data_IF_462073784120
#
_entry.id   IF_462073784120
#
_cell.length_a   1.000
_cell.length_b   1.000
_cell.length_c   1.000
_cell.angle_alpha   90.00
_cell.angle_beta   90.00
_cell.angle_gamma   90.00
#
_symmetry.space_group_name_H-M   'P 1'
#
loop_
_entity.id
_entity.type
_entity.pdbx_description
1 polymer ?
#
# COMPACT_ATOMS: atom_id res chain seq x y z
N UNK A 1 -7.38 -18.29 -4.02
CA UNK A 1 -6.72 -17.04 -3.32
C UNK A 1 -7.49 -16.67 -2.13
N UNK A 2 -6.77 -15.88 -1.73
CA UNK A 2 -7.11 -14.85 -0.20
C UNK A 2 -6.69 -13.85 -0.13
N UNK A 3 -7.15 -12.71 0.29
CA UNK A 3 -7.28 -11.46 0.86
C UNK A 3 -6.51 -11.14 1.83
N UNK A 4 -5.15 -10.59 1.35
CA UNK A 4 -3.71 -10.12 2.38
C UNK A 4 -3.91 -8.35 2.48
N UNK A 5 -3.81 -8.10 3.52
CA UNK A 5 -3.91 -6.49 4.51
C UNK A 5 -2.82 -6.05 4.82
N UNK A 6 -2.42 -5.08 4.56
CA UNK A 6 -0.79 -4.82 4.70
C UNK A 6 -0.45 -3.04 4.67
N UNK A 7 0.62 -2.82 5.06
CA UNK A 7 0.26 -1.33 5.24
C UNK A 7 1.73 -0.99 4.68
N UNK A 8 2.19 0.06 3.56
CA UNK A 8 2.88 -0.27 2.57
C UNK A 8 3.89 1.53 3.25
N UNK A 9 4.66 1.65 3.45
CA UNK A 9 5.50 2.55 3.81
C UNK A 9 6.00 3.14 3.28
N UNK A 10 5.74 4.77 2.85
CA UNK A 10 6.32 5.24 1.29
C UNK A 10 7.78 6.19 2.04
N UNK A 11 8.74 6.15 1.07
CA UNK A 11 9.91 7.20 1.68
C UNK A 11 9.76 8.36 1.47
N UNK A 12 8.65 9.44 1.34
CA UNK A 12 8.01 10.59 1.56
C UNK A 12 7.07 10.98 1.72
N UNK A 13 6.07 11.61 2.42
CA UNK A 13 5.18 12.36 2.55
C UNK A 13 4.33 12.36 1.22
N UNK A 14 3.14 12.25 1.44
CA UNK A 14 2.40 12.63 0.08
C UNK A 14 1.53 13.85 0.07
N UNK A 15 1.42 14.17 -0.96
CA UNK A 15 1.35 15.84 -1.57
C UNK A 15 -0.80 15.29 -1.62
N UNK A 16 -0.92 16.30 -2.13
CA UNK A 16 -2.49 16.51 -2.49
C UNK A 16 -2.41 15.58 -4.08
N UNK A 17 -1.51 16.22 -4.93
CA UNK A 17 -1.49 15.69 -6.42
C UNK A 17 -1.46 13.98 -6.51
N UNK A 18 -0.79 13.28 -5.62
CA UNK A 18 -0.19 12.46 -5.32
C UNK A 18 -1.32 11.39 -5.05
N UNK A 19 -2.70 12.03 -4.34
CA UNK A 19 -3.65 11.08 -3.95
C UNK A 19 -4.30 11.03 -5.58
N UNK A 20 -4.67 11.91 -5.95
CA UNK A 20 -4.70 11.60 -7.26
C UNK A 20 -4.31 10.61 -8.32
N UNK A 21 -3.00 10.76 -8.08
CA UNK A 21 -2.13 9.73 -8.87
C UNK A 21 -2.24 8.61 -8.99
N UNK A 22 -2.24 7.90 -7.74
CA UNK A 22 -2.34 6.69 -7.02
C UNK A 22 -4.29 6.54 -7.09
N UNK A 23 -4.81 6.78 -7.51
CA UNK A 23 -6.28 6.88 -7.57
C UNK A 23 -6.60 6.02 -8.89
N UNK A 24 -5.71 7.11 -10.04
CA UNK A 24 -5.84 7.00 -11.11
C UNK A 24 -4.85 5.12 -11.67
N UNK A 25 -4.21 5.05 -10.60
CA UNK A 25 -3.20 3.93 -10.74
C UNK A 25 -3.97 2.94 -10.71
N UNK A 26 -4.87 2.70 -9.90
CA UNK A 26 -5.56 1.60 -9.40
C UNK A 26 -5.80 1.50 -7.89
N UNK A 27 -5.06 2.40 -7.27
CA UNK A 27 -5.29 2.12 -5.57
C UNK A 27 -6.65 3.22 -5.40
N UNK A 28 -7.34 3.34 -5.95
CA UNK A 28 -8.66 3.93 -4.96
C UNK A 28 -9.47 3.31 -4.05
N UNK A 29 -9.26 1.73 -3.85
CA UNK A 29 -9.69 1.11 -2.96
C UNK A 29 -8.51 1.11 -1.94
N UNK A 30 -7.70 1.36 -1.77
CA UNK A 30 -6.36 1.72 -0.58
C UNK A 30 -6.82 2.89 0.33
N UNK A 31 -6.81 2.55 1.36
CA UNK A 31 -6.69 3.85 2.47
C UNK A 31 -5.35 4.70 2.66
N UNK A 32 -5.31 5.61 1.90
CA UNK A 32 -3.97 6.41 1.63
C UNK A 32 -4.31 7.48 3.65
N UNK A 33 -3.03 7.60 3.18
CA UNK A 33 -2.53 8.43 4.35
C UNK A 33 -1.07 8.76 4.72
N UNK A 34 -1.17 9.29 6.12
CA UNK A 34 0.31 9.93 6.69
C UNK A 34 0.49 9.54 7.48
N UNK A 35 1.69 9.07 8.14
CA UNK A 35 2.44 8.73 9.34
C UNK A 35 3.71 8.73 9.74
N UNK A 36 3.88 9.50 10.87
CA UNK A 36 5.45 9.83 11.22
C UNK A 36 6.07 10.90 9.89
N UNK A 37 5.07 11.29 9.36
CA UNK A 37 5.68 12.39 8.26
C UNK A 37 5.87 11.68 6.67
N UNK A 38 5.55 10.75 6.85
CA UNK A 38 5.56 9.54 5.72
C UNK A 38 4.38 9.29 5.32
N UNK A 39 4.11 8.90 3.93
CA UNK A 39 2.94 8.47 3.24
C UNK A 39 2.87 7.17 3.40
N UNK A 40 1.27 6.90 3.80
CA UNK A 40 1.60 5.19 3.84
C UNK A 40 -0.05 4.89 3.26
N UNK A 41 0.15 3.91 2.76
CA UNK A 41 -0.90 3.30 1.38
C UNK A 41 -1.40 1.59 2.83
N UNK A 42 -2.54 1.73 3.10
CA UNK A 42 -2.64 0.41 3.63
C UNK A 42 -3.91 -0.21 2.55
N UNK A 43 -3.27 -1.41 2.24
CA UNK A 43 -3.83 -2.02 1.04
C UNK A 43 -4.46 -2.97 1.41
N UNK A 44 -5.68 -3.88 0.64
CA UNK A 44 -5.94 -5.22 1.02
C UNK A 44 -6.38 -5.72 -0.84
N UNK A 45 -5.03 -6.69 -0.64
CA UNK A 45 -5.51 -7.48 -2.31
C UNK A 45 -5.14 -9.11 -2.25
N UNK A 46 -5.97 -9.24 -3.02
CA UNK A 46 -6.08 -10.85 -3.26
C UNK A 46 -4.91 -11.16 -3.90
N UNK A 47 -4.63 -12.71 -3.51
CA UNK A 47 -3.14 -13.26 -4.19
C UNK A 47 -3.15 -14.32 -3.78
N UNK A 48 -2.67 -15.21 -4.29
CA UNK A 48 -1.99 -16.92 -3.94
C UNK A 48 -1.76 -16.71 -2.50
N UNK A 49 -0.18 -15.76 -2.14
CA UNK A 49 0.33 -16.08 -0.99
C UNK A 49 0.57 -14.23 -0.75
N UNK A 50 0.60 -14.27 0.70
CA UNK A 50 1.20 -12.93 1.05
C UNK A 50 2.16 -12.36 0.14
N UNK A 51 3.42 -12.64 -0.14
CA UNK A 51 4.82 -12.18 -0.98
C UNK A 51 4.03 -11.93 -2.06
N UNK A 52 2.95 -12.29 -2.69
CA UNK A 52 2.86 -11.67 -3.98
C UNK A 52 2.08 -10.78 -4.40
N UNK A 53 0.78 -10.83 -2.69
CA UNK A 53 0.19 -9.53 -2.92
C UNK A 53 1.37 -8.03 -2.11
N UNK A 54 1.89 -8.49 -1.54
CA UNK A 54 3.13 -7.29 -0.93
C UNK A 54 3.48 -6.47 -2.70
N UNK A 55 4.39 -7.52 -3.34
CA UNK A 55 4.78 -7.64 -4.51
C UNK A 55 4.49 -6.72 -5.68
N UNK A 56 3.16 -6.99 -5.75
CA UNK A 56 2.17 -6.59 -6.08
C UNK A 56 1.87 -4.77 -6.37
N UNK A 57 2.11 -4.58 -5.55
CA UNK A 57 1.49 -3.08 -4.58
C UNK A 57 2.84 -2.43 -4.85
N UNK A 58 3.88 -2.85 -4.19
CA UNK A 58 5.03 -2.37 -3.96
C UNK A 58 5.62 -2.20 -5.33
N UNK A 59 5.80 -2.91 -6.27
CA UNK A 59 6.61 -2.65 -7.79
C UNK A 59 5.14 -1.23 -8.69
N UNK A 60 3.56 -1.67 -8.22
CA UNK A 60 3.10 -0.63 -8.72
C UNK A 60 3.78 0.99 -8.10
N UNK A 61 3.49 0.79 -6.68
CA UNK A 61 3.97 2.19 -6.29
C UNK A 61 5.27 2.46 -6.82
N UNK A 62 6.46 1.80 -6.57
CA UNK A 62 7.40 2.27 -7.45
C UNK A 62 7.57 2.69 -9.13
N UNK A 63 7.38 2.07 -9.22
CA UNK A 63 6.60 2.81 -11.16
C UNK A 63 6.22 3.83 -11.26
N UNK A 64 5.07 4.26 -10.40
CA UNK A 64 4.53 5.37 -10.14
C UNK A 64 5.30 6.61 -9.34
N UNK A 65 6.78 6.01 -8.85
CA UNK A 65 7.30 7.23 -8.53
C UNK A 65 7.37 7.35 -6.69
N UNK A 66 6.62 6.55 -6.12
CA UNK A 66 6.44 6.29 -4.97
C UNK A 66 6.80 4.82 -4.11
N UNK A 67 8.45 5.07 -3.84
CA UNK A 67 9.36 4.38 -3.36
C UNK A 67 8.97 3.54 -1.92
N UNK A 68 8.79 2.55 -1.70
CA UNK A 68 8.49 1.83 -0.47
C UNK A 68 9.65 1.14 0.35
N UNK A 69 9.59 2.52 1.35
CA UNK A 69 10.33 1.64 2.33
C UNK A 69 10.45 0.53 3.74
N UNK A 70 9.02 0.39 3.73
CA UNK A 70 8.99 -0.70 4.58
C UNK A 70 7.04 -1.45 4.15
N UNK A 71 6.88 -2.72 4.92
CA UNK A 71 6.08 -2.95 4.61
C UNK A 71 5.30 -3.54 6.22
N UNK A 72 4.42 -3.29 6.70
CA UNK A 72 3.67 -4.56 7.45
C UNK A 72 2.77 -4.72 7.23
N UNK A 73 2.76 -6.27 7.92
CA UNK A 73 1.44 -7.29 7.68
C UNK A 73 0.18 -6.48 8.56
N UNK A 74 -1.26 -6.58 8.43
CA UNK A 74 -1.86 -6.28 9.04
C UNK A 74 -2.18 -7.31 9.91
N UNK A 75 -2.28 -7.31 11.27
CA UNK A 75 -2.16 -9.04 12.14
C UNK A 75 -3.76 -8.78 12.34
N UNK A 76 -4.41 -7.45 12.50
CA UNK A 76 -5.56 -7.74 13.41
C UNK A 76 -6.73 -8.67 12.67
N UNK A 77 -6.24 -9.20 11.42
CA UNK A 77 -7.67 -10.04 10.89
C UNK A 77 -7.52 -11.20 11.21
N UNK A 78 -6.22 -11.24 11.79
CA UNK A 78 -6.34 -13.09 12.78
C UNK A 78 -6.77 -12.82 13.78
N UNK A 79 -7.46 -12.44 14.60
CA UNK A 79 -7.71 -11.92 15.99
C UNK A 79 -9.15 -12.50 15.98
N UNK A 80 -9.98 -12.68 14.71
CA UNK A 80 -11.60 -12.56 14.76
C UNK A 80 -11.80 -13.78 15.35
#
# INVERSE_FOLDING_TARGET
MQMYRFTATLAQPLADDDYDRLFDLGFADCTLGTENGRGVVIAAREARDYDSAVLSVTEALGRAGFPVTDVRRDERETTT
#
